data_IF_644860153670
#
_entry.id   IF_644860153670
#
_cell.length_a   1.000
_cell.length_b   1.000
_cell.length_c   1.000
_cell.angle_alpha   90.00
_cell.angle_beta   90.00
_cell.angle_gamma   90.00
#
_symmetry.space_group_name_H-M   'P 1'
#
loop_
_entity.id
_entity.type
_entity.pdbx_description
1 polymer ?
#
# COMPACT_ATOMS: atom_id res chain seq x y z
N UNK A 1 64.17 -15.32 -40.37
CA UNK A 1 62.93 -16.22 -39.74
C UNK A 1 61.52 -14.97 -39.26
N UNK A 2 60.71 -14.84 -40.80
CA UNK A 2 59.74 -13.95 -40.52
C UNK A 2 58.86 -14.79 -39.81
N UNK A 3 57.96 -13.85 -39.02
CA UNK A 3 56.85 -14.62 -38.14
C UNK A 3 55.57 -13.69 -38.93
N UNK A 4 54.77 -14.44 -39.44
CA UNK A 4 53.29 -13.98 -40.27
C UNK A 4 52.34 -13.23 -39.47
N UNK A 5 51.91 -11.74 -39.44
CA UNK A 5 51.11 -11.19 -38.77
C UNK A 5 49.45 -11.98 -38.53
N UNK A 6 48.56 -11.97 -37.83
CA UNK A 6 47.19 -12.84 -38.03
C UNK A 6 46.52 -11.97 -39.02
N UNK A 7 45.63 -12.54 -39.66
CA UNK A 7 44.61 -11.77 -40.46
C UNK A 7 43.63 -11.21 -39.68
N UNK A 8 43.32 -9.85 -40.03
CA UNK A 8 41.78 -9.11 -39.65
C UNK A 8 40.63 -9.82 -39.92
N UNK A 9 39.91 -10.63 -38.91
CA UNK A 9 38.41 -10.84 -39.49
C UNK A 9 37.16 -9.76 -39.81
N UNK A 10 37.05 -9.62 -40.78
CA UNK A 10 36.17 -8.57 -40.77
C UNK A 10 34.53 -8.56 -40.21
N UNK A 11 34.35 -7.78 -39.04
CA UNK A 11 32.97 -8.07 -38.91
C UNK A 11 32.25 -7.42 -39.54
N UNK A 12 31.70 -8.19 -40.11
CA UNK A 12 30.40 -8.40 -41.14
C UNK A 12 29.33 -8.34 -40.25
N UNK A 13 28.99 -7.06 -39.91
CA UNK A 13 27.62 -6.94 -39.61
C UNK A 13 26.24 -7.22 -39.34
N UNK A 14 26.55 -7.63 -37.78
CA UNK A 14 24.93 -8.18 -36.85
C UNK A 14 24.79 -6.07 -36.85
N UNK A 15 23.70 -5.49 -37.71
CA UNK A 15 23.02 -4.71 -37.37
C UNK A 15 21.97 -5.10 -36.41
N UNK A 16 22.42 -4.96 -35.11
CA UNK A 16 21.44 -5.23 -34.01
C UNK A 16 20.33 -4.02 -34.18
N UNK A 17 18.66 -4.23 -34.23
CA UNK A 17 17.90 -3.40 -34.85
C UNK A 17 17.59 -2.23 -33.36
N UNK A 18 18.04 -1.14 -33.95
CA UNK A 18 18.33 0.09 -33.11
C UNK A 18 16.42 0.09 -32.95
N UNK A 19 16.00 0.45 -31.99
CA UNK A 19 14.74 0.14 -31.66
C UNK A 19 14.94 2.45 -31.76
N UNK A 20 14.43 2.84 -32.23
CA UNK A 20 14.11 4.31 -32.00
C UNK A 20 13.14 4.82 -31.09
N UNK A 21 13.01 4.70 -29.83
CA UNK A 21 12.11 4.92 -28.96
C UNK A 21 11.41 6.28 -29.28
N UNK A 22 11.81 7.09 -30.13
CA UNK A 22 11.45 8.42 -30.49
C UNK A 22 9.87 8.37 -30.88
N UNK A 23 9.44 7.07 -31.42
CA UNK A 23 8.25 6.85 -31.78
C UNK A 23 7.15 5.84 -31.62
N UNK A 24 7.48 6.09 -30.39
CA UNK A 24 6.31 4.98 -29.54
C UNK A 24 5.94 6.29 -28.70
N UNK A 25 4.72 6.86 -29.28
CA UNK A 25 3.98 7.61 -27.74
C UNK A 25 3.52 6.66 -26.55
N UNK A 26 4.15 6.67 -26.00
CA UNK A 26 3.37 5.96 -24.41
C UNK A 26 2.08 6.75 -24.05
N UNK A 27 0.94 5.90 -24.74
CA UNK A 27 0.11 6.79 -24.15
C UNK A 27 0.10 7.36 -23.01
N UNK A 28 0.33 8.30 -21.94
CA UNK A 28 -0.09 8.89 -20.62
C UNK A 28 -1.67 8.76 -20.60
N UNK A 29 -1.98 7.62 -19.85
CA UNK A 29 -3.24 6.93 -19.46
C UNK A 29 -3.20 8.17 -18.27
N UNK A 30 -4.00 8.86 -18.31
CA UNK A 30 -4.75 9.67 -17.09
C UNK A 30 -5.99 9.42 -16.69
N UNK A 31 -5.74 8.47 -15.84
CA UNK A 31 -7.56 8.44 -15.17
C UNK A 31 -8.17 9.58 -14.10
N UNK A 32 -9.57 9.92 -14.07
CA UNK A 32 -9.45 10.30 -13.09
C UNK A 32 -10.07 10.55 -12.03
N UNK A 33 -9.72 11.44 -11.10
CA UNK A 33 -9.66 11.16 -9.27
C UNK A 33 -11.91 11.05 -9.61
N UNK A 34 -12.38 10.05 -8.36
CA UNK A 34 -13.49 10.43 -8.51
C UNK A 34 -13.93 11.32 -8.07
N UNK A 35 -15.42 12.14 -7.83
CA UNK A 35 -15.59 13.42 -7.44
C UNK A 35 -16.19 13.51 -6.20
N UNK A 36 -16.26 11.62 -5.42
CA UNK A 36 -16.47 11.54 -3.92
C UNK A 36 -16.18 10.51 -3.60
N UNK A 37 -15.25 10.30 -2.44
CA UNK A 37 -14.97 9.05 -1.64
C UNK A 37 -14.97 9.19 -0.33
N UNK A 38 -15.40 8.09 -0.07
CA UNK A 38 -15.11 8.09 1.77
C UNK A 38 -14.07 6.89 2.37
N UNK A 39 -13.70 7.18 3.50
CA UNK A 39 -12.75 6.18 4.23
C UNK A 39 -13.53 5.65 5.12
N UNK A 40 -13.61 4.18 5.24
CA UNK A 40 -14.53 3.56 6.53
C UNK A 40 -15.69 4.48 6.77
N UNK A 41 -16.93 5.51 5.85
CA UNK A 41 -17.48 5.90 6.14
C UNK A 41 -17.70 7.43 6.23
N UNK A 42 -16.17 8.09 6.73
CA UNK A 42 -16.12 9.08 6.31
C UNK A 42 -15.40 9.75 5.44
N UNK A 43 -16.08 11.04 5.05
CA UNK A 43 -16.02 11.77 3.73
C UNK A 43 -14.67 12.55 3.81
N UNK A 44 -13.76 12.02 2.33
CA UNK A 44 -12.61 12.36 1.55
C UNK A 44 -12.67 14.08 1.20
N UNK A 45 -11.86 14.82 1.65
CA UNK A 45 -12.31 16.85 1.36
C UNK A 45 -11.81 16.50 -0.19
N UNK A 46 -12.43 15.63 -1.10
CA UNK A 46 -11.48 15.72 -2.19
C UNK A 46 -11.84 17.38 -3.10
N UNK A 47 -12.54 18.03 -2.37
CA UNK A 47 -12.80 19.74 -3.14
C UNK A 47 -11.78 20.26 -2.74
N UNK A 48 -10.82 20.03 -1.78
CA UNK A 48 -9.57 20.68 -1.49
C UNK A 48 -8.87 20.42 -2.37
N UNK A 49 -8.00 20.88 -3.58
CA UNK A 49 -7.04 21.10 -4.20
C UNK A 49 -5.74 19.94 -3.80
N UNK A 50 -5.50 20.08 -2.81
CA UNK A 50 -4.51 19.73 -2.28
C UNK A 50 -4.52 17.75 -2.26
N UNK A 51 -5.62 17.59 -1.50
CA UNK A 51 -5.89 16.41 -1.19
C UNK A 51 -6.44 15.59 -2.60
N UNK A 52 -6.84 16.53 -3.38
CA UNK A 52 -7.33 15.74 -4.81
C UNK A 52 -6.32 15.32 -5.45
N UNK A 53 -5.06 16.48 -5.41
CA UNK A 53 -4.06 16.34 -6.32
C UNK A 53 -3.40 14.96 -5.52
N UNK A 54 -3.30 15.10 -4.40
CA UNK A 54 -2.27 13.49 -3.79
C UNK A 54 -2.96 12.24 -3.87
N UNK A 55 -4.28 11.82 -4.07
CA UNK A 55 -4.86 10.46 -4.40
C UNK A 55 -4.88 10.74 -5.89
N UNK A 56 -4.66 11.43 -6.54
CA UNK A 56 -4.64 11.73 -8.15
C UNK A 56 -2.68 11.01 -8.48
N UNK A 57 -1.89 11.22 -7.69
CA UNK A 57 -0.90 10.75 -7.71
C UNK A 57 -0.57 9.37 -7.39
N UNK A 58 -1.50 8.80 -6.38
CA UNK A 58 -1.26 7.47 -6.17
C UNK A 58 -2.40 6.52 -6.74
N UNK A 59 -3.44 7.06 -7.61
CA UNK A 59 -4.09 6.62 -8.71
C UNK A 59 -3.03 6.16 -9.39
N UNK A 60 -2.73 6.78 -10.28
CA UNK A 60 -1.65 7.26 -11.34
C UNK A 60 -0.18 6.15 -10.78
N UNK A 61 0.49 6.34 -9.78
CA UNK A 61 1.30 5.40 -9.56
C UNK A 61 1.10 3.93 -9.84
N UNK A 62 0.21 3.84 -9.25
CA UNK A 62 -0.52 2.16 -8.88
C UNK A 62 -0.92 1.28 -9.94
N UNK A 63 -1.71 2.39 -11.15
CA UNK A 63 -2.30 2.61 -12.30
C UNK A 63 -0.60 1.89 -13.97
N UNK A 64 0.30 3.01 -13.43
CA UNK A 64 1.54 2.58 -13.35
C UNK A 64 2.08 1.61 -14.06
N UNK A 65 2.33 0.85 -12.69
CA UNK A 65 2.95 -0.26 -12.45
C UNK A 65 2.09 -1.65 -12.66
N UNK A 66 1.74 -1.32 -14.27
CA UNK A 66 0.15 -2.41 -14.10
C UNK A 66 0.55 -4.08 -14.02
N UNK A 67 1.57 -4.39 -13.94
CA UNK A 67 2.08 -5.76 -13.52
C UNK A 67 2.13 -6.16 -12.24
N UNK A 68 2.70 -5.32 -11.43
CA UNK A 68 2.37 -5.61 -9.74
C UNK A 68 1.00 -5.61 -9.45
N UNK A 69 0.07 -4.66 -9.82
CA UNK A 69 -1.15 -4.11 -9.26
C UNK A 69 -2.03 -5.25 -10.30
N UNK A 70 -2.05 -6.31 -11.33
CA UNK A 70 -2.53 -7.31 -11.55
C UNK A 70 -2.75 -8.32 -10.46
N UNK A 71 -1.31 -8.42 -10.05
CA UNK A 71 -0.47 -9.48 -9.08
C UNK A 71 -1.07 -9.51 -7.71
N UNK A 72 -1.51 -8.06 -7.37
CA UNK A 72 -2.13 -7.52 -5.89
C UNK A 72 -3.64 -7.97 -6.45
N UNK A 73 -4.22 -8.15 -7.10
CA UNK A 73 -5.68 -7.90 -7.59
C UNK A 73 -6.09 -9.38 -7.13
N UNK A 74 -4.94 -10.19 -7.82
CA UNK A 74 -5.55 -11.70 -7.63
C UNK A 74 -5.23 -12.02 -6.34
N UNK A 75 -4.22 -11.85 -5.78
CA UNK A 75 -4.18 -11.98 -4.22
C UNK A 75 -5.20 -11.50 -3.46
N UNK A 76 -5.57 -10.25 -3.76
CA UNK A 76 -6.46 -9.80 -2.80
C UNK A 76 -8.12 -10.67 -3.05
N UNK A 77 -8.23 -11.19 -3.92
CA UNK A 77 -9.33 -11.85 -4.27
C UNK A 77 -9.43 -13.15 -3.40
N UNK A 78 -7.88 -13.59 -3.31
CA UNK A 78 -7.90 -15.25 -2.61
C UNK A 78 -8.29 -14.81 -0.93
N UNK A 79 -7.30 -13.59 -0.57
CA UNK A 79 -7.25 -13.54 0.78
C UNK A 79 -8.30 -12.58 1.62
N UNK A 80 -8.89 -11.59 0.65
CA UNK A 80 -9.98 -10.17 1.55
C UNK A 80 -11.08 -10.82 1.85
N UNK A 81 -11.88 -11.95 1.33
CA UNK A 81 -12.96 -12.24 1.50
C UNK A 81 -13.17 -12.66 2.91
N UNK A 82 -11.98 -13.66 3.49
CA UNK A 82 -11.55 -14.08 4.97
C UNK A 82 -10.99 -12.69 5.54
N UNK A 83 -10.81 -12.18 5.24
CA UNK A 83 -10.18 -10.80 6.24
C UNK A 83 -11.12 -10.17 6.50
N UNK A 84 -12.38 -9.82 5.60
CA UNK A 84 -13.01 -9.02 5.81
C UNK A 84 -14.22 -10.18 6.61
N UNK A 85 -14.53 -11.12 6.82
CA UNK A 85 -15.39 -11.71 7.53
C UNK A 85 -15.00 -10.82 8.98
N UNK A 86 -13.95 -11.67 9.13
CA UNK A 86 -12.92 -11.37 10.57
C UNK A 86 -12.94 -9.43 11.25
N UNK A 87 -12.82 -8.94 10.33
CA UNK A 87 -13.29 -7.74 10.46
C UNK A 87 -14.51 -6.76 10.64
N UNK A 88 -15.23 -7.67 10.24
CA UNK A 88 -16.77 -7.46 10.57
C UNK A 88 -17.36 -7.99 11.81
N UNK A 89 -16.56 -9.34 11.92
CA UNK A 89 -16.88 -9.98 13.56
C UNK A 89 -16.41 -9.08 14.44
N UNK A 90 -15.52 -8.27 13.75
CA UNK A 90 -14.33 -7.04 15.14
C UNK A 90 -15.29 -5.82 15.22
N UNK A 91 -16.40 -5.74 14.06
CA UNK A 91 -16.84 -4.08 14.20
C UNK A 91 -15.93 -3.27 13.39
N UNK A 92 -14.67 -3.70 12.47
CA UNK A 92 -13.75 -3.09 11.92
C UNK A 92 -14.50 -2.93 10.82
N UNK A 93 -14.51 -0.94 10.49
CA UNK A 93 -15.03 -0.82 9.31
C UNK A 93 -14.17 -1.93 7.61
N UNK A 94 -14.55 -1.86 7.02
CA UNK A 94 -14.18 -2.61 6.10
C UNK A 94 -13.06 -2.62 4.74
N UNK A 95 -13.05 -0.89 5.21
CA UNK A 95 -12.22 -0.36 4.20
C UNK A 95 -10.16 -1.07 4.83
N UNK A 96 -10.61 -1.34 6.05
CA UNK A 96 -9.13 -2.00 6.44
C UNK A 96 -8.80 -3.03 5.71
N UNK A 97 -9.21 -4.11 5.14
CA UNK A 97 -8.79 -4.75 4.39
C UNK A 97 -7.91 -4.63 3.39
N UNK A 98 -8.33 -3.60 3.01
CA UNK A 98 -6.79 -3.33 2.01
C UNK A 98 -5.53 -2.76 2.85
N UNK A 99 -5.35 -3.06 4.19
CA UNK A 99 -3.84 -2.33 4.57
C UNK A 99 -2.71 -2.84 4.37
N UNK A 100 -3.50 -4.53 4.44
CA UNK A 100 -2.52 -5.40 3.97
C UNK A 100 -1.96 -5.44 2.35
N UNK A 101 -2.65 -4.88 1.54
CA UNK A 101 -1.74 -4.35 0.18
C UNK A 101 -1.41 -3.66 0.04
N UNK A 102 -1.54 -2.22 0.77
CA UNK A 102 0.02 -1.72 0.68
C UNK A 102 0.98 -1.89 1.80
N UNK A 103 0.60 -2.70 2.76
CA UNK A 103 1.76 -3.39 4.02
C UNK A 103 2.87 -4.27 3.35
N UNK A 104 2.43 -5.11 2.40
CA UNK A 104 2.95 -6.53 1.83
C UNK A 104 2.76 -6.49 0.64
N UNK A 105 1.89 -6.01 -0.01
CA UNK A 105 1.41 -6.57 -1.24
C UNK A 105 0.43 -8.06 -1.00
N UNK A 106 0.03 -8.26 -0.03
CA UNK A 106 -0.52 -9.45 0.84
C UNK A 106 0.89 -10.86 0.47
N UNK A 107 1.81 -10.19 0.44
CA UNK A 107 3.22 -11.46 0.84
C UNK A 107 3.28 -11.85 1.97
N UNK A 108 4.27 -12.74 2.34
CA UNK A 108 4.84 -13.18 4.12
C UNK A 108 6.54 -12.48 3.66
N UNK A 109 6.45 -10.75 3.84
CA UNK A 109 7.32 -10.17 3.91
C UNK A 109 8.23 -9.88 5.39
N UNK A 110 9.31 -9.51 5.34
CA UNK A 110 10.13 -9.07 6.73
C UNK A 110 10.70 -7.95 5.98
N UNK A 111 10.33 -6.58 6.87
CA UNK A 111 10.67 -5.38 6.67
C UNK A 111 11.81 -5.14 7.15
N UNK A 112 12.79 -4.14 6.74
CA UNK A 112 13.62 -3.75 7.79
C UNK A 112 13.96 -3.51 9.12
N UNK A 113 12.49 -3.16 9.50
CA UNK A 113 12.29 -2.59 11.14
C UNK A 113 12.11 -3.82 11.59
N UNK A 114 11.68 -5.23 11.08
CA UNK A 114 11.48 -6.60 11.69
C UNK A 114 10.04 -6.75 11.56
N UNK A 115 8.84 -6.08 10.57
CA UNK A 115 7.55 -6.23 11.05
C UNK A 115 7.46 -7.31 9.67
N UNK A 116 6.69 -8.17 10.23
CA UNK A 116 6.31 -9.49 9.42
C UNK A 116 4.83 -9.70 9.44
N UNK A 117 5.01 -10.37 7.97
CA UNK A 117 3.59 -10.73 7.63
C UNK A 117 2.54 -9.84 6.32
N UNK A 118 1.61 -10.17 6.55
CA UNK A 118 0.28 -9.59 5.64
C UNK A 118 0.27 -8.19 6.23
N UNK A 119 0.26 -8.56 7.14
CA UNK A 119 -0.49 -6.96 8.47
C UNK A 119 1.03 -6.08 9.13
N UNK A 120 2.02 -6.58 8.11
CA UNK A 120 3.55 -6.09 9.01
C UNK A 120 3.47 -5.69 10.21
N UNK A 121 3.02 -6.92 11.07
CA UNK A 121 3.57 -6.67 12.54
C UNK A 121 4.75 -6.69 13.21
N UNK A 122 4.84 -5.52 14.18
CA UNK A 122 6.03 -5.69 14.95
C UNK A 122 6.04 -6.94 16.16
N UNK A 123 7.26 -7.12 16.42
CA UNK A 123 6.91 -8.10 17.56
C UNK A 123 6.02 -7.78 18.74
N UNK A 124 6.96 -6.50 19.03
CA UNK A 124 6.11 -6.12 20.21
C UNK A 124 4.48 -6.08 20.37
N UNK A 125 3.96 -5.43 19.18
CA UNK A 125 2.70 -5.06 18.87
C UNK A 125 2.13 -6.44 18.57
N UNK A 126 2.62 -7.51 17.91
CA UNK A 126 2.01 -9.06 17.87
C UNK A 126 1.60 -9.59 19.47
N UNK A 127 2.61 -9.11 20.76
CA UNK A 127 2.82 -10.18 21.51
C UNK A 127 1.56 -9.13 22.39
N UNK A 128 1.27 -7.67 22.57
CA UNK A 128 0.33 -6.97 22.92
C UNK A 128 -0.72 -7.77 22.50
N UNK A 129 -1.09 -7.64 21.17
CA UNK A 129 -2.73 -7.91 20.82
C UNK A 129 -2.79 -9.60 20.75
N UNK A 130 -1.74 -10.55 21.27
CA UNK A 130 -2.26 -11.22 21.88
C UNK A 130 -1.41 -13.01 20.67
N UNK A 131 -0.63 -12.12 19.50
CA UNK A 131 -0.19 -13.15 18.80
C UNK A 131 1.62 -14.05 19.54
N UNK A 132 1.44 -15.60 19.38
CA UNK A 132 2.21 -16.10 19.74
C UNK A 132 3.31 -15.92 18.87
N UNK A 133 4.66 -15.65 19.41
CA UNK A 133 5.88 -15.36 19.21
C UNK A 133 7.01 -16.04 19.47
N UNK A 134 7.62 -17.08 19.89
CA UNK A 134 8.71 -17.51 20.29
C UNK A 134 9.49 -17.92 19.06
N UNK A 135 10.66 -18.54 19.72
CA UNK A 135 11.47 -19.36 18.61
C UNK A 135 11.46 -20.60 17.32
N UNK A 136 10.28 -20.95 18.08
CA UNK A 136 9.42 -22.10 17.43
C UNK A 136 8.16 -21.21 16.53
N UNK A 137 7.81 -20.78 16.81
CA UNK A 137 6.18 -19.98 16.43
C UNK A 137 6.26 -19.05 16.25
N UNK A 138 5.82 -18.25 15.10
CA UNK A 138 5.82 -16.75 14.49
C UNK A 138 4.14 -16.53 14.04
N UNK A 139 3.37 -16.37 14.98
CA UNK A 139 2.16 -16.26 14.12
C UNK A 139 1.25 -14.73 13.80
N UNK A 140 2.54 -13.74 13.24
CA UNK A 140 2.62 -13.18 12.21
C UNK A 140 2.49 -13.66 10.65
N UNK A 141 2.91 -14.65 10.75
CA UNK A 141 2.92 -15.22 9.49
C UNK A 141 1.51 -15.99 8.74
N UNK A 142 1.13 -16.12 10.01
CA UNK A 142 -0.61 -16.44 10.22
C UNK A 142 -1.63 -14.90 9.39
N UNK A 143 -2.36 -15.04 8.11
CA UNK A 143 -3.17 -14.03 7.97
C UNK A 143 -4.42 -13.70 8.48
N UNK A 144 -4.30 -14.80 8.83
CA UNK A 144 -6.11 -14.73 9.65
C UNK A 144 -6.02 -14.72 11.28
N UNK A 145 -4.92 -15.08 11.81
CA UNK A 145 -4.56 -14.86 13.08
C UNK A 145 -3.88 -13.16 13.14
N UNK A 146 -2.91 -13.19 12.49
CA UNK A 146 -2.20 -11.63 12.30
C UNK A 146 -3.61 -10.93 11.68
N UNK A 147 -4.67 -10.96 11.26
CA UNK A 147 -6.28 -10.04 11.03
C UNK A 147 -6.88 -9.58 12.76
N UNK A 148 -6.94 -10.94 13.28
CA UNK A 148 -7.45 -10.86 14.09
C UNK A 148 -6.73 -9.52 15.38
N UNK A 149 -5.45 -10.01 15.44
CA UNK A 149 -4.23 -8.86 16.16
C UNK A 149 -4.43 -7.33 15.51
N UNK A 150 -4.28 -7.67 14.50
CA UNK A 150 -4.53 -5.97 13.57
C UNK A 150 -6.08 -5.45 14.21
N UNK A 151 -7.02 -6.26 14.14
CA UNK A 151 -8.54 -5.68 14.74
C UNK A 151 -8.39 -5.21 15.91
N UNK A 152 -7.75 -5.84 17.48
CA UNK A 152 -7.50 -5.04 17.96
C UNK A 152 -6.53 -3.88 18.55
N UNK A 153 -5.64 -3.76 17.45
CA UNK A 153 -4.94 -2.50 17.75
C UNK A 153 -5.73 -1.19 17.03
N UNK A 154 -6.52 -1.84 15.80
CA UNK A 154 -7.65 -0.84 15.29
C UNK A 154 -8.32 -0.34 15.84
N UNK A 155 -9.20 -0.92 17.03
CA UNK A 155 -10.07 -1.11 17.96
C UNK A 155 -9.13 0.38 18.89
N UNK A 156 -8.26 -0.07 19.49
CA UNK A 156 -7.26 0.86 20.57
C UNK A 156 -7.10 2.07 19.96
N UNK A 157 -6.75 1.84 18.50
CA UNK A 157 -6.50 3.23 17.86
C UNK A 157 -7.55 4.38 17.73
N UNK A 158 -9.24 3.49 17.37
CA UNK A 158 -9.99 4.35 17.31
C UNK A 158 -10.55 4.88 18.85
N UNK A 159 -10.85 4.18 19.59
CA UNK A 159 -11.17 4.68 21.01
C UNK A 159 -9.73 5.87 21.61
N UNK A 160 -8.68 6.07 20.79
CA UNK A 160 -7.85 7.25 21.03
C UNK A 160 -8.03 8.04 19.97
N UNK A 161 -8.11 8.32 19.01
CA UNK A 161 -8.49 9.20 17.81
C UNK A 161 -9.71 9.41 17.29
N UNK A 162 -10.38 8.68 17.79
CA UNK A 162 -11.85 8.95 16.82
C UNK A 162 -12.42 9.13 15.52
N UNK A 163 -11.43 9.26 14.77
CA UNK A 163 -11.63 9.10 13.29
C UNK A 163 -11.05 8.18 12.72
N UNK A 164 -11.61 7.56 11.84
CA UNK A 164 -10.78 6.34 10.69
C UNK A 164 -9.84 6.24 9.82
N UNK A 165 -9.21 7.93 9.33
CA UNK A 165 -8.47 7.95 8.93
C UNK A 165 -7.25 8.69 9.93
N UNK A 166 -7.19 9.17 10.88
CA UNK A 166 -6.46 8.67 12.18
C UNK A 166 -5.97 7.87 12.47
N UNK A 167 -6.73 6.50 12.73
CA UNK A 167 -6.59 5.28 12.88
C UNK A 167 -5.76 4.73 11.94
N UNK A 168 -6.03 4.88 10.69
CA UNK A 168 -4.97 4.25 9.49
C UNK A 168 -3.71 5.13 9.28
N UNK A 169 -3.52 6.27 9.79
CA UNK A 169 -2.02 6.74 9.67
C UNK A 169 -1.08 6.80 11.22
N UNK A 170 -2.18 6.31 12.51
CA UNK A 170 -1.66 5.60 13.17
C UNK A 170 -1.05 4.16 13.10
N UNK A 171 -1.35 3.36 12.51
CA UNK A 171 -1.35 2.21 11.66
C UNK A 171 0.68 2.11 11.18
N UNK A 172 0.55 3.41 10.74
CA UNK A 172 1.79 3.36 9.97
C UNK A 172 2.80 4.00 11.13
N UNK A 173 2.62 5.34 11.66
CA UNK A 173 2.93 5.99 12.48
C UNK A 173 3.35 5.57 13.62
N UNK A 174 2.60 4.80 14.15
CA UNK A 174 2.79 4.40 15.64
C UNK A 174 1.50 5.37 16.04
N UNK A 175 0.95 4.98 17.09
CA UNK A 175 -0.09 5.46 17.97
C UNK A 175 1.07 6.63 18.75
N UNK A 176 1.69 6.68 19.50
CA UNK A 176 2.88 8.13 20.32
C UNK A 176 3.04 8.81 19.51
N UNK A 177 3.37 8.43 18.07
CA UNK A 177 4.23 9.32 17.16
C UNK A 177 3.15 10.15 16.43
N UNK A 178 1.59 9.60 16.56
CA UNK A 178 0.47 10.23 16.00
C UNK A 178 0.15 11.08 16.78
N UNK A 179 -0.12 10.97 18.43
CA UNK A 179 -0.06 11.70 19.53
C UNK A 179 0.83 12.88 19.30
N UNK A 180 2.21 12.70 19.01
CA UNK A 180 2.92 14.22 18.87
C UNK A 180 3.17 14.88 18.51
N UNK A 181 2.66 14.45 16.71
CA UNK A 181 1.89 15.52 15.51
C UNK A 181 0.81 16.09 15.83
N UNK A 182 -0.37 15.51 16.65
CA UNK A 182 -1.35 16.22 16.94
C UNK A 182 -1.62 17.31 17.76
N UNK A 183 -0.81 16.63 19.18
CA UNK A 183 -0.43 17.76 20.10
C UNK A 183 0.58 18.76 19.70
N UNK A 184 1.75 18.96 18.81
CA UNK A 184 2.55 20.01 18.50
C UNK A 184 1.44 20.58 17.53
N UNK A 185 1.22 20.12 16.62
CA UNK A 185 0.30 20.85 15.49
C UNK A 185 -1.24 21.26 15.61
N UNK A 186 -1.90 21.15 17.15
CA UNK A 186 -3.34 21.17 17.09
C UNK A 186 -4.07 21.05 16.55
N UNK A 187 -3.86 19.99 15.51
CA UNK A 187 -4.63 19.43 14.40
C UNK A 187 -5.13 18.63 14.55
N UNK A 188 -6.14 18.23 14.26
CA UNK A 188 -7.35 16.62 14.56
C UNK A 188 -7.89 16.08 13.57
N UNK A 189 -7.09 16.53 11.92
CA UNK A 189 -7.93 15.91 10.98
C UNK A 189 -6.29 15.65 9.95
N UNK A 190 -6.62 14.31 9.43
CA UNK A 190 -5.14 13.72 9.21
C UNK A 190 -4.64 14.83 8.08
N UNK A 191 -5.81 15.16 7.10
CA UNK A 191 -5.82 16.04 5.81
C UNK A 191 -5.51 17.23 5.51
N UNK A 192 -5.38 17.68 7.33
CA UNK A 192 -4.34 19.32 7.79
C UNK A 192 -2.91 18.60 8.29
N UNK A 193 -3.03 17.56 8.91
CA UNK A 193 -1.77 16.95 9.48
C UNK A 193 -0.49 17.55 8.53
N UNK A 194 0.59 18.03 9.39
CA UNK A 194 1.62 18.03 8.44
C UNK A 194 2.87 16.53 9.08
N UNK A 195 2.56 15.63 7.93
CA UNK A 195 3.55 14.57 8.69
C UNK A 195 5.00 14.16 7.44
N UNK A 196 4.70 12.65 7.71
CA UNK A 196 6.28 12.93 7.15
C UNK A 196 6.09 11.82 5.87
N UNK A 197 6.64 12.19 4.74
CA UNK A 197 6.19 11.68 3.18
C UNK A 197 5.54 10.15 3.73
N UNK A 198 5.45 9.25 3.97
CA UNK A 198 5.41 8.20 4.36
C UNK A 198 4.16 8.28 4.57
N UNK A 199 3.59 8.48 6.02
CA UNK A 199 2.42 8.81 6.82
C UNK A 199 1.19 9.69 6.31
N UNK A 200 1.90 10.39 5.01
CA UNK A 200 1.07 11.85 4.50
C UNK A 200 0.43 10.93 3.52
N UNK A 201 1.37 10.12 3.01
CA UNK A 201 0.32 9.12 1.67
C UNK A 201 -0.27 7.83 2.22
N UNK A 202 -0.47 7.68 3.22
CA UNK A 202 -0.66 6.09 3.68
C UNK A 202 -2.20 6.42 3.43
N UNK A 203 -2.95 7.02 3.56
CA UNK A 203 -4.52 7.11 3.51
C UNK A 203 -4.52 6.92 1.96
N UNK A 204 -4.02 7.94 0.81
CA UNK A 204 -4.18 8.23 0.09
C UNK A 204 -4.12 6.88 -0.53
N UNK A 205 -2.50 5.90 -0.49
CA UNK A 205 -2.26 4.53 -1.14
C UNK A 205 -3.61 3.68 -0.81
N UNK A 206 -4.05 3.66 0.61
CA UNK A 206 -5.04 2.86 0.50
C UNK A 206 -6.58 3.15 -0.30
N UNK A 207 -7.16 4.30 -0.27
CA UNK A 207 -7.87 4.97 -1.01
C UNK A 207 -7.60 4.68 -2.49
N UNK A 208 -6.63 5.07 -3.22
CA UNK A 208 -6.07 4.50 -4.36
C UNK A 208 -6.21 2.64 -4.75
N UNK A 209 -5.55 2.30 -3.87
CA UNK A 209 -5.81 0.72 -4.30
C UNK A 209 -7.10 0.08 -4.02
N UNK A 210 -7.58 0.41 -2.78
CA UNK A 210 -9.60 0.16 -2.93
C UNK A 210 -10.02 0.47 -3.93
N UNK A 211 -9.91 1.73 -4.27
CA UNK A 211 -10.46 2.01 -5.78
C UNK A 211 -9.90 1.25 -7.17
N UNK A 212 -8.95 1.04 -7.54
CA UNK A 212 -8.46 -0.16 -8.19
C UNK A 212 -9.06 -1.23 -8.12
N UNK A 213 -9.29 -1.67 -6.82
CA UNK A 213 -9.68 -3.72 -6.46
C UNK A 213 -10.96 -3.34 -6.57
N UNK A 214 -12.12 -2.65 -6.48
CA UNK A 214 -13.19 -2.76 -6.70
C UNK A 214 -13.87 -2.27 -7.59
N UNK A 215 -12.58 -1.44 -8.84
CA UNK A 215 -13.31 -0.98 -10.22
C UNK A 215 -11.95 -1.64 -11.19
N UNK A 216 -11.67 -2.64 -11.50
CA UNK A 216 -10.59 -3.01 -12.29
C UNK A 216 -10.69 -2.71 -13.14
N UNK A 217 -11.73 -2.87 -14.11
CA UNK A 217 -11.93 -2.48 -15.39
C UNK A 217 -12.30 -0.53 -15.87
N UNK A 218 -12.39 -0.07 -15.29
CA UNK A 218 -12.37 1.49 -14.89
C UNK A 218 -10.73 1.97 -15.25
N UNK A 219 -9.68 0.67 -14.81
CA UNK A 219 -8.42 1.39 -14.65
C UNK A 219 -7.77 0.58 -15.42
N UNK A 220 -8.30 -0.55 -16.87
CA UNK A 220 -8.00 -1.10 -17.72
C UNK A 220 -6.82 -2.23 -17.00
N UNK A 221 -7.42 -2.77 -15.95
CA UNK A 221 -7.46 -4.39 -15.68
C UNK A 221 -8.44 -5.25 -15.92
N UNK A 222 -8.18 -6.25 -16.42
CA UNK A 222 -9.06 -7.40 -17.21
C UNK A 222 -8.44 -8.54 -16.86
#
# INVERSE_FOLDING_TARGET
>A
RHLASPQSISDEGVTEPRYQIEDMPLPAISYDVPDKLSFAGEPVPLTIPDVRERLDKELQMNTYFHSNTIFLIKRANRWLPQMQKILDENGIPDDFKYLPLIESNLLNAISPAEAVGYWQILKTSGKEFGLEITKEVDERYDPLKATRAACKYLKKAHERFGTWSLVAASYNRGMSGLDRAIENQKENSYYDLHLNEETSRYVFRLLAIREIVENPLKYDFK
#
